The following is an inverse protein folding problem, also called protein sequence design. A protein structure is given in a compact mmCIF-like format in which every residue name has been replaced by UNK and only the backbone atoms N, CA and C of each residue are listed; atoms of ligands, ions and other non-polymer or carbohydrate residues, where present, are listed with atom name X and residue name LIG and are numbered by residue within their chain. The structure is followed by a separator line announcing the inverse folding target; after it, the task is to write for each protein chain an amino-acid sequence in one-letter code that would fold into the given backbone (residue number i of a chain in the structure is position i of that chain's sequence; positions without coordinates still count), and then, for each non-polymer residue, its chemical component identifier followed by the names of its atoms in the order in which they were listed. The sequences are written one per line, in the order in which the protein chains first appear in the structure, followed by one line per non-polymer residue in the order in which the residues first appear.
data_IF_951169199951
#
_entry.id   IF_951169199951
#
_cell.length_a   1.000
_cell.length_b   1.000
_cell.length_c   1.000
_cell.angle_alpha   90.00
_cell.angle_beta   90.00
_cell.angle_gamma   90.00
#
_symmetry.space_group_name_H-M   'P 1'
#
loop_
_entity.id
_entity.type
_entity.pdbx_description
1 polymer ?
#
# COMPACT_ATOMS: atom_id res chain seq x y z
N UNK A 1 16.44 -70.78 -7.55
CA UNK A 1 15.62 -69.55 -7.64
C UNK A 1 16.06 -68.44 -7.20
N UNK A 2 17.06 -68.03 -8.51
CA UNK A 2 18.39 -66.89 -8.46
C UNK A 2 17.88 -65.90 -9.59
N UNK A 3 17.05 -65.84 -10.67
CA UNK A 3 17.31 -65.09 -11.67
C UNK A 3 16.26 -63.84 -11.28
N UNK A 4 15.32 -64.12 -10.74
CA UNK A 4 13.85 -63.51 -10.22
C UNK A 4 14.43 -62.29 -9.14
N UNK A 5 15.32 -62.83 -8.41
CA UNK A 5 15.78 -61.48 -7.84
C UNK A 5 16.78 -60.44 -7.71
N UNK A 6 17.38 -60.70 -8.89
CA UNK A 6 18.62 -59.76 -9.46
C UNK A 6 17.95 -59.02 -10.59
N UNK A 7 16.86 -59.47 -11.39
CA UNK A 7 16.13 -58.20 -12.13
C UNK A 7 15.21 -57.71 -11.67
N UNK A 8 14.90 -57.97 -10.43
CA UNK A 8 14.01 -56.66 -9.83
C UNK A 8 15.08 -55.45 -8.81
N UNK A 9 16.31 -56.20 -8.51
CA UNK A 9 17.04 -55.29 -7.86
C UNK A 9 17.65 -53.95 -8.75
N UNK A 10 18.37 -54.56 -10.06
CA UNK A 10 18.52 -54.12 -11.14
C UNK A 10 17.34 -52.67 -11.86
N UNK A 11 16.36 -53.11 -11.86
CA UNK A 11 14.97 -51.95 -11.98
C UNK A 11 14.96 -51.06 -11.03
N UNK A 12 14.90 -51.37 -9.47
CA UNK A 12 15.19 -50.42 -8.07
C UNK A 12 15.96 -49.53 -8.80
N UNK A 13 17.51 -50.16 -8.97
CA UNK A 13 18.77 -49.40 -8.82
C UNK A 13 18.64 -47.74 -9.93
N UNK A 14 17.71 -48.26 -11.62
CA UNK A 14 17.67 -47.62 -12.52
C UNK A 14 16.68 -46.10 -12.18
N UNK A 15 15.55 -46.83 -11.66
CA UNK A 15 14.85 -46.16 -11.59
C UNK A 15 14.77 -45.12 -9.93
N UNK A 16 15.39 -45.34 -9.07
CA UNK A 16 16.30 -44.38 -8.25
C UNK A 16 17.20 -43.65 -8.73
N UNK A 17 18.60 -44.00 -9.60
CA UNK A 17 19.27 -42.80 -10.26
C UNK A 17 18.32 -41.71 -11.22
N UNK A 18 17.16 -42.24 -12.14
CA UNK A 18 16.08 -41.49 -12.88
C UNK A 18 15.94 -40.24 -11.83
N UNK A 19 15.58 -40.83 -10.83
CA UNK A 19 14.95 -40.18 -10.18
C UNK A 19 15.42 -39.09 -8.96
N UNK A 20 16.81 -38.97 -9.00
CA UNK A 20 17.54 -38.11 -8.52
C UNK A 20 18.12 -37.18 -8.92
N UNK A 21 18.02 -36.75 -10.76
CA UNK A 21 18.28 -35.93 -11.39
C UNK A 21 17.12 -35.61 -11.78
N UNK A 22 16.07 -35.74 -11.47
CA UNK A 22 14.55 -35.04 -12.07
C UNK A 22 14.38 -33.99 -10.10
N UNK A 23 15.05 -34.58 -9.39
CA UNK A 23 14.96 -33.45 -7.86
C UNK A 23 16.31 -32.62 -8.31
N UNK A 24 16.86 -32.58 -8.59
CA UNK A 24 18.00 -31.14 -8.97
C UNK A 24 17.38 -29.89 -9.80
N UNK A 25 16.53 -30.70 -11.03
CA UNK A 25 16.21 -29.28 -11.36
C UNK A 25 15.15 -28.50 -10.70
N UNK A 26 14.44 -28.95 -9.74
CA UNK A 26 13.43 -28.35 -8.74
C UNK A 26 14.01 -27.57 -7.42
N UNK A 27 15.67 -28.09 -7.01
CA UNK A 27 16.46 -26.95 -5.86
C UNK A 27 16.59 -26.16 -6.64
N UNK A 28 17.29 -25.57 -7.62
CA UNK A 28 17.96 -24.80 -8.18
C UNK A 28 16.89 -23.64 -8.22
N UNK A 29 15.74 -23.28 -8.35
CA UNK A 29 14.65 -22.36 -8.65
C UNK A 29 13.76 -22.11 -7.31
N UNK A 30 14.44 -22.30 -5.96
CA UNK A 30 13.88 -22.26 -5.22
C UNK A 30 14.88 -21.02 -4.46
N UNK A 31 16.08 -20.84 -4.19
CA UNK A 31 16.79 -20.54 -3.62
C UNK A 31 16.54 -19.01 -4.45
N UNK A 32 16.52 -18.59 -5.64
CA UNK A 32 16.86 -17.19 -6.18
C UNK A 32 14.91 -17.03 -6.13
N UNK A 33 14.22 -17.46 -4.79
CA UNK A 33 12.97 -16.61 -3.97
C UNK A 33 13.34 -15.43 -4.21
N UNK A 34 12.41 -14.75 -4.46
CA UNK A 34 12.13 -13.18 -4.50
C UNK A 34 12.76 -12.31 -3.38
N UNK A 35 13.85 -12.16 -3.48
CA UNK A 35 14.29 -11.34 -2.42
C UNK A 35 14.64 -9.81 -2.86
N UNK A 36 14.24 -9.54 -3.91
CA UNK A 36 14.26 -8.34 -4.77
C UNK A 36 13.08 -7.09 -3.91
N UNK A 37 11.85 -7.76 -3.09
CA UNK A 37 10.97 -7.00 -3.04
C UNK A 37 11.41 -6.25 -1.34
N UNK A 38 11.87 -6.86 -0.40
CA UNK A 38 12.21 -6.00 0.82
C UNK A 38 13.01 -5.09 0.96
N UNK A 39 13.14 -3.79 -0.06
CA UNK A 39 13.92 -3.11 0.21
C UNK A 39 13.38 -1.75 0.13
N UNK A 40 11.89 -1.64 -0.09
CA UNK A 40 11.27 -0.51 0.04
C UNK A 40 10.61 -0.19 1.88
N UNK A 41 11.93 0.37 2.69
CA UNK A 41 11.67 0.93 3.90
C UNK A 41 13.04 0.69 4.85
N UNK A 42 14.01 0.83 4.05
CA UNK A 42 15.79 1.05 5.06
C UNK A 42 16.00 2.60 4.07
N UNK A 43 16.12 3.39 5.11
CA UNK A 43 16.80 4.87 4.23
C UNK A 43 18.66 4.05 3.83
N UNK A 44 19.17 3.69 3.07
CA UNK A 44 20.01 4.34 2.63
C UNK A 44 20.29 5.18 1.22
N UNK A 45 21.60 6.10 1.79
CA UNK A 45 21.80 7.86 1.18
C UNK A 45 22.48 7.36 -0.03
N UNK A 46 21.65 7.42 -1.00
CA UNK A 46 22.18 7.48 -2.71
C UNK A 46 21.90 7.84 -3.48
N UNK A 47 21.33 9.53 -3.62
CA UNK A 47 20.90 10.25 -4.76
C UNK A 47 19.74 9.27 -5.61
N UNK A 48 18.97 8.78 -5.32
CA UNK A 48 17.71 7.89 -5.77
C UNK A 48 17.02 8.57 -6.10
N UNK A 49 16.56 8.68 -7.32
CA UNK A 49 15.15 8.94 -7.71
C UNK A 49 14.29 8.27 -7.25
N UNK A 50 13.42 8.89 -5.91
CA UNK A 50 12.65 7.97 -5.17
C UNK A 50 11.65 7.29 -6.23
N UNK A 51 11.48 6.43 -5.92
CA UNK A 51 10.79 6.05 -6.69
C UNK A 51 8.96 6.29 -6.70
N UNK A 52 8.16 6.28 -7.23
CA UNK A 52 6.74 6.63 -6.48
C UNK A 52 6.37 5.58 -5.58
N UNK A 53 5.24 5.51 -4.27
CA UNK A 53 5.00 4.67 -3.80
C UNK A 53 4.14 3.97 -4.64
N UNK A 54 3.27 2.76 -4.54
CA UNK A 54 2.19 2.35 -5.46
C UNK A 54 0.89 3.49 -5.16
N UNK A 55 0.66 3.78 -3.95
CA UNK A 55 -0.38 4.66 -3.71
C UNK A 55 0.06 6.13 -4.69
N UNK A 56 1.27 7.03 -4.83
CA UNK A 56 1.46 7.62 -5.09
C UNK A 56 1.36 7.42 -6.71
N UNK A 57 1.67 6.04 -7.04
CA UNK A 57 1.48 6.21 -9.07
C UNK A 57 0.18 5.70 -9.41
N UNK A 58 -0.73 5.12 -8.10
CA UNK A 58 -2.18 5.08 -8.58
C UNK A 58 -2.86 6.87 -8.56
N UNK A 59 -2.52 7.42 -7.62
CA UNK A 59 -3.06 8.62 -7.14
C UNK A 59 -3.06 9.52 -8.66
N UNK A 60 -1.54 9.74 -9.16
CA UNK A 60 -1.18 10.11 -10.45
C UNK A 60 -2.05 9.91 -11.30
N UNK A 61 -2.61 8.96 -12.17
CA UNK A 61 -3.51 8.17 -12.87
C UNK A 61 -4.83 8.48 -12.88
N UNK A 62 -5.16 8.81 -11.34
CA UNK A 62 -6.78 9.24 -11.26
C UNK A 62 -6.82 10.55 -11.90
N UNK A 63 -7.84 10.60 -12.54
CA UNK A 63 -8.67 11.92 -12.98
C UNK A 63 -9.65 12.52 -12.32
N UNK A 64 -10.38 12.18 -11.37
CA UNK A 64 -11.24 12.48 -10.22
C UNK A 64 -10.85 12.81 -9.13
N UNK A 65 -10.44 14.30 -8.93
CA UNK A 65 -9.41 14.55 -7.20
C UNK A 65 -10.49 15.53 -7.22
N UNK A 66 -10.67 15.75 -5.87
CA UNK A 66 -11.27 16.70 -4.92
C UNK A 66 -10.14 17.26 -3.84
N UNK A 67 -10.16 18.36 -3.64
CA UNK A 67 -8.80 19.24 -2.74
C UNK A 67 -9.62 20.21 -1.67
N UNK A 68 -9.35 20.27 -0.16
CA UNK A 68 -9.37 21.46 0.91
C UNK A 68 -8.36 21.46 1.56
N UNK A 69 -7.83 22.44 1.90
CA UNK A 69 -7.40 23.01 2.79
C UNK A 69 -8.27 23.35 4.22
N UNK A 70 -7.67 23.13 5.20
CA UNK A 70 -8.49 23.60 6.66
C UNK A 70 -7.75 24.81 6.96
N UNK A 71 -8.50 25.74 7.10
CA UNK A 71 -8.05 26.99 7.34
C UNK A 71 -7.59 27.03 9.20
N UNK A 72 -7.95 26.38 9.91
CA UNK A 72 -7.72 26.06 11.38
C UNK A 72 -6.58 25.68 11.54
N UNK A 73 -6.52 24.07 10.83
CA UNK A 73 -5.01 22.95 11.49
C UNK A 73 -4.53 23.64 10.15
N UNK A 74 -4.34 24.09 9.02
CA UNK A 74 -3.73 24.35 7.86
C UNK A 74 -3.45 23.17 7.20
N UNK A 75 -4.43 22.17 7.36
CA UNK A 75 -3.83 20.64 6.86
C UNK A 75 -3.86 20.24 5.77
N UNK A 76 -3.81 20.38 4.33
CA UNK A 76 -4.04 20.42 3.30
C UNK A 76 -4.31 18.69 2.27
N UNK A 77 -5.33 18.05 1.76
CA UNK A 77 -5.76 17.34 1.51
C UNK A 77 -6.16 17.13 -0.17
N UNK A 78 -5.53 15.80 -0.95
CA UNK A 78 -6.16 16.14 -2.32
C UNK A 78 -7.36 14.46 -2.19
N UNK A 79 -8.16 14.11 -2.56
CA UNK A 79 -8.91 12.59 -2.68
C UNK A 79 -9.18 12.16 -4.01
N UNK A 80 -7.90 11.80 -4.48
CA UNK A 80 -8.39 10.63 -6.11
C UNK A 80 -9.10 9.78 -6.05
N UNK A 81 -10.64 9.63 -7.24
CA UNK A 81 -11.17 8.66 -6.43
C UNK A 81 -11.51 7.61 -7.91
N UNK A 82 -11.83 6.72 -7.73
CA UNK A 82 -12.25 5.60 -8.93
C UNK A 82 -13.11 4.67 -8.83
N UNK A 83 -14.35 4.84 -9.60
CA UNK A 83 -15.36 3.81 -9.23
C UNK A 83 -15.57 2.32 -9.78
N UNK A 84 -15.51 1.47 -9.05
CA UNK A 84 -15.17 0.43 -8.94
C UNK A 84 -16.81 -0.77 -9.26
N UNK A 85 -16.19 -1.99 -9.45
CA UNK A 85 -17.99 -2.87 -9.58
C UNK A 85 -18.28 -2.66 -7.71
N UNK A 86 -17.30 -3.06 -7.16
CA UNK A 86 -17.56 -3.02 -5.88
C UNK A 86 -17.73 -1.87 -4.60
N UNK A 87 -17.61 -0.88 -5.64
CA UNK A 87 -18.19 0.72 -4.59
C UNK A 87 -16.88 1.53 -5.42
N UNK A 88 -15.97 2.70 -4.17
CA UNK A 88 -14.97 3.33 -4.73
C UNK A 88 -13.19 2.58 -3.88
N UNK A 89 -12.65 3.08 -5.04
CA UNK A 89 -11.45 3.18 -4.65
C UNK A 89 -10.89 4.71 -4.54
N UNK A 90 -10.09 5.22 -3.55
CA UNK A 90 -9.37 6.03 -3.01
C UNK A 90 -8.27 6.16 -2.69
N UNK A 91 -7.83 7.08 -3.51
CA UNK A 91 -6.14 7.45 -2.49
C UNK A 91 -6.13 9.01 -2.43
N UNK A 92 -5.67 9.01 -0.61
CA UNK A 92 -5.31 10.41 -0.39
C UNK A 92 -4.28 10.94 -0.47
N UNK A 93 -3.98 12.36 -0.94
CA UNK A 93 -2.83 13.14 -0.91
C UNK A 93 -2.57 13.83 0.38
N UNK A 94 -1.81 14.05 1.04
CA UNK A 94 -2.24 14.43 2.59
C UNK A 94 -1.09 15.50 2.36
N UNK A 95 -0.85 16.46 3.22
CA UNK A 95 0.21 17.62 3.17
C UNK A 95 -0.02 18.48 4.29
N UNK A 96 1.08 19.36 4.94
CA UNK A 96 1.39 20.00 6.38
C UNK A 96 0.91 19.27 7.25
N UNK A 97 0.82 18.00 7.82
CA UNK A 97 0.26 17.34 9.20
C UNK A 97 1.37 17.06 9.73
N UNK A 98 1.68 17.41 10.89
CA UNK A 98 2.68 17.35 12.34
C UNK A 98 1.93 15.83 12.96
N UNK A 99 2.85 15.08 13.02
CA UNK A 99 2.99 13.92 14.13
C UNK A 99 3.43 14.43 15.55
N UNK A 100 3.00 13.63 16.60
CA UNK A 100 2.70 12.09 16.32
C UNK A 100 1.05 11.92 16.38
N UNK A 101 0.40 11.64 15.22
CA UNK A 101 -0.57 11.35 15.36
C UNK A 101 -1.18 9.48 14.93
N UNK A 102 -2.31 9.47 14.95
CA UNK A 102 -2.90 8.22 14.97
C UNK A 102 -4.26 8.69 14.10
N UNK A 103 -4.17 8.63 12.49
CA UNK A 103 -5.04 9.11 11.76
C UNK A 103 -5.95 8.17 10.97
N UNK A 104 -6.83 8.41 10.64
CA UNK A 104 -8.36 7.95 10.00
C UNK A 104 -8.54 8.57 8.25
N UNK A 105 -8.76 8.12 7.45
CA UNK A 105 -9.98 8.07 6.44
C UNK A 105 -10.95 7.88 6.22
N UNK A 106 -12.06 9.01 6.86
CA UNK A 106 -13.24 8.68 7.04
C UNK A 106 -13.85 9.27 5.71
N UNK A 107 -14.84 8.11 5.09
CA UNK A 107 -15.80 8.73 4.09
C UNK A 107 -17.11 8.71 5.09
N UNK A 108 -17.91 9.74 4.52
CA UNK A 108 -19.37 10.18 4.85
C UNK A 108 -20.21 10.24 3.69
N UNK A 109 -20.77 9.24 3.68
CA UNK A 109 -22.12 9.16 2.71
C UNK A 109 -23.24 10.24 2.74
N UNK A 110 -24.09 10.22 1.73
CA UNK A 110 -25.13 10.93 1.67
C UNK A 110 -26.31 10.91 2.92
N UNK A 111 -26.52 9.61 3.07
CA UNK A 111 -27.04 8.89 4.07
C UNK A 111 -26.75 9.34 5.98
N UNK A 112 -25.77 10.00 5.52
CA UNK A 112 -25.23 10.40 6.72
C UNK A 112 -23.98 9.16 7.68
N UNK A 113 -24.05 8.14 6.75
CA UNK A 113 -23.03 6.72 7.51
C UNK A 113 -21.46 6.75 6.44
N UNK A 114 -21.05 6.80 8.34
CA UNK A 114 -19.52 6.87 8.25
C UNK A 114 -18.80 5.48 8.30
N UNK A 115 -17.68 5.41 7.15
CA UNK A 115 -17.31 4.51 7.04
C UNK A 115 -15.69 4.53 6.73
N UNK A 116 -14.29 4.42 7.72
CA UNK A 116 -13.15 4.15 7.52
C UNK A 116 -12.53 3.56 6.82
N UNK A 117 -12.06 4.21 5.33
CA UNK A 117 -11.58 3.46 4.93
C UNK A 117 -9.98 3.14 4.62
N UNK A 118 -9.07 3.62 5.44
CA UNK A 118 -7.99 3.63 5.75
C UNK A 118 -7.65 3.78 7.01
N UNK A 119 -6.35 4.04 8.01
CA UNK A 119 -5.87 4.30 8.92
C UNK A 119 -4.32 4.06 9.23
N UNK A 120 -3.42 5.16 9.45
CA UNK A 120 -2.59 4.91 9.69
C UNK A 120 -1.32 5.37 10.91
N UNK A 121 -0.23 5.79 11.05
CA UNK A 121 0.42 6.96 12.19
C UNK A 121 1.07 7.47 10.73
N UNK A 122 0.84 8.92 11.74
CA UNK A 122 1.70 10.19 11.53
C UNK A 122 3.01 10.35 12.50
N UNK A 123 3.98 9.85 11.89
CA UNK A 123 5.69 10.16 13.19
C UNK A 123 5.63 11.56 13.24
N UNK A 124 6.89 11.90 14.66
CA UNK A 124 7.06 13.22 14.93
C UNK A 124 7.59 13.94 13.84
N UNK A 125 8.12 13.48 12.55
CA UNK A 125 8.58 14.34 11.69
C UNK A 125 7.59 15.15 10.72
N UNK A 126 6.19 14.35 10.80
CA UNK A 126 4.94 14.42 10.00
C UNK A 126 4.83 14.11 8.84
N UNK A 127 4.26 15.16 7.18
CA UNK A 127 4.33 14.55 6.20
C UNK A 127 3.79 16.05 5.44
N UNK A 128 4.95 16.86 4.58
CA UNK A 128 4.37 17.65 3.32
C UNK A 128 4.33 19.19 4.09
N UNK A 129 5.24 19.21 4.54
CA UNK A 129 5.55 20.62 5.64
C UNK A 129 6.61 21.20 4.86
N UNK A 130 6.63 22.14 3.99
CA UNK A 130 6.89 23.03 3.12
C UNK A 130 8.54 23.74 3.46
N UNK A 131 8.69 23.89 5.11
CA UNK A 131 10.16 24.09 5.57
C UNK A 131 10.79 23.75 6.36
N UNK A 132 10.50 22.42 6.05
CA UNK A 132 10.67 21.31 7.02
C UNK A 132 12.70 20.76 6.80
N UNK A 133 12.95 20.24 7.78
CA UNK A 133 14.82 20.02 7.52
C UNK A 133 15.45 18.46 6.76
N UNK A 134 14.79 17.57 6.84
CA UNK A 134 14.33 16.70 6.23
C UNK A 134 13.37 16.22 4.85
N UNK A 135 13.78 15.66 4.22
CA UNK A 135 12.91 15.31 3.21
C UNK A 135 12.09 14.28 3.51
N UNK A 136 12.33 13.84 4.03
CA UNK A 136 10.56 12.38 4.59
C UNK A 136 9.43 13.49 4.86
N UNK A 137 10.02 14.33 5.32
CA UNK A 137 8.90 15.30 6.18
C UNK A 137 8.29 16.86 5.16
N UNK A 138 9.57 16.80 4.16
CA UNK A 138 8.89 17.98 3.15
C UNK A 138 7.54 17.12 1.91
N UNK A 139 8.06 15.41 2.09
CA UNK A 139 7.12 15.08 1.15
C UNK A 139 5.80 14.53 1.24
N UNK A 140 4.75 14.84 0.77
CA UNK A 140 3.46 14.56 0.99
C UNK A 140 3.54 12.79 1.17
N UNK A 141 2.35 12.87 2.01
CA UNK A 141 1.50 11.26 2.27
C UNK A 141 0.73 11.02 1.72
N UNK A 142 0.81 9.81 0.87
CA UNK A 142 -0.02 8.72 0.27
C UNK A 142 -0.82 7.58 0.51
N UNK A 143 -1.94 7.43 0.94
CA UNK A 143 -2.58 6.54 1.12
C UNK A 143 -4.17 6.11 0.43
N UNK A 144 -3.54 5.08 0.08
CA UNK A 144 -5.45 3.95 -0.35
C UNK A 144 -5.96 3.70 0.66
N UNK A 145 -7.19 3.55 0.32
CA UNK A 145 -8.33 3.32 0.97
C UNK A 145 -9.63 2.79 0.05
N UNK A 146 -10.57 1.94 0.32
CA UNK A 146 -11.65 1.71 -0.05
C UNK A 146 -12.47 1.75 0.81
N UNK A 147 -14.17 1.92 -0.23
CA UNK A 147 -15.47 1.16 0.44
C UNK A 147 -16.50 0.92 -0.20
N UNK A 148 -17.40 0.10 0.41
CA UNK A 148 -18.66 -0.26 -0.51
C UNK A 148 -19.62 0.81 -0.84
N UNK A 149 -19.25 2.32 -1.01
CA UNK A 149 -19.90 3.50 -1.87
C UNK A 149 -19.66 3.74 -2.89
N UNK A 150 -20.66 4.14 -3.81
CA UNK A 150 -20.50 4.53 -5.35
C UNK A 150 -20.25 5.83 -4.96
N UNK A 151 -19.22 6.51 -5.69
CA UNK A 151 -18.61 7.84 -5.56
C UNK A 151 -19.66 8.79 -5.26
N UNK A 152 -20.73 8.62 -6.08
CA UNK A 152 -22.01 9.22 -6.25
C UNK A 152 -22.85 9.22 -4.93
N UNK A 153 -22.71 8.37 -3.98
CA UNK A 153 -23.18 7.96 -2.80
C UNK A 153 -22.41 8.88 -1.70
N UNK A 154 -21.23 9.51 -2.27
CA UNK A 154 -20.48 9.99 -1.16
C UNK A 154 -20.59 11.25 -1.03
N UNK A 155 -21.06 11.88 0.54
CA UNK A 155 -21.05 13.16 0.54
C UNK A 155 -19.69 14.00 0.50
N UNK A 156 -18.82 13.39 1.28
CA UNK A 156 -17.71 13.90 1.74
C UNK A 156 -16.26 12.83 2.25
N UNK A 157 -15.26 13.75 2.41
CA UNK A 157 -14.17 12.32 3.09
C UNK A 157 -13.60 13.34 4.56
N UNK A 158 -13.09 13.11 4.99
CA UNK A 158 -12.79 13.53 6.44
C UNK A 158 -11.56 13.11 6.78
N UNK A 159 -10.16 13.58 7.50
CA UNK A 159 -9.24 13.20 8.08
C UNK A 159 -9.33 13.17 9.48
N UNK A 160 -10.16 12.14 10.10
CA UNK A 160 -9.87 12.62 11.20
C UNK A 160 -8.28 11.97 12.26
N UNK A 161 -7.92 12.32 13.34
CA UNK A 161 -7.30 11.27 14.28
C UNK A 161 -8.04 10.37 15.04
N UNK A 162 -7.34 9.09 15.89
CA UNK A 162 -8.28 8.73 16.53
C UNK A 162 -9.28 8.99 17.99
N UNK A 163 -8.41 10.13 18.59
CA UNK A 163 -8.91 11.16 19.40
C UNK A 163 -10.30 12.09 18.93
N UNK A 164 -10.39 11.69 17.72
CA UNK A 164 -11.69 12.21 17.07
C UNK A 164 -11.76 13.87 16.58
N UNK A 165 -10.51 14.26 16.66
CA UNK A 165 -9.81 15.20 15.84
C UNK A 165 -10.09 15.46 14.14
N UNK A 166 -11.23 16.45 13.74
CA UNK A 166 -10.99 16.43 12.38
C UNK A 166 -9.69 17.33 11.90
N UNK A 167 -8.90 16.71 11.07
CA UNK A 167 -7.79 17.49 10.66
C UNK A 167 -8.23 18.56 9.14
N UNK A 168 -8.70 17.92 8.20
CA UNK A 168 -9.56 18.19 7.10
C UNK A 168 -10.79 17.31 6.46
N UNK A 169 -11.60 18.37 6.35
CA UNK A 169 -12.44 17.38 5.09
C UNK A 169 -12.65 17.86 3.73
N UNK A 170 -12.96 17.27 2.94
CA UNK A 170 -12.60 17.07 1.31
C UNK A 170 -14.46 16.62 0.85
N UNK A 171 -14.62 17.59 0.14
CA UNK A 171 -16.11 17.44 -0.72
C UNK A 171 -15.62 16.08 -1.74
N UNK A 172 -16.69 15.89 -1.67
CA UNK A 172 -16.84 14.19 -3.21
C UNK A 172 -17.22 14.81 -4.41
#
# INVERSE_FOLDING_TARGET
MEKLVDEVAEKRAQKRRRSFYMIAAAAALIIAGPLAAVAAGGGSDTGQQVAATPAQATFRTMADKKSATDPATKVSATVGMAPKEWGTQAVLELKNVKGPLKCSLVLVAKNGQRVTMSSWSVPNWGYGIPDAKTEEAKNPLYIGGAAAFQPNEIDHFEVVTFEGKKLVQVQA
#
